data_IF_774258914071
#
_entry.id   IF_774258914071
#
_cell.length_a   1.000
_cell.length_b   1.000
_cell.length_c   1.000
_cell.angle_alpha   90.00
_cell.angle_beta   90.00
_cell.angle_gamma   90.00
#
_symmetry.space_group_name_H-M   'P 1'
#
loop_
_entity.id
_entity.type
_entity.pdbx_description
1 polymer ?
#
# COMPACT_ATOMS: atom_id res chain seq x y z
N UNK A 1 1.90 -10.63 -10.55
CA UNK A 1 2.17 -9.55 -10.90
C UNK A 1 1.13 -8.72 -10.66
N UNK A 2 1.03 -7.26 -9.78
CA UNK A 2 -0.23 -6.37 -9.61
C UNK A 2 -1.58 -6.78 -11.15
N UNK A 3 -2.83 -6.60 -10.20
CA UNK A 3 -3.57 -6.93 -11.29
C UNK A 3 -3.91 -5.65 -12.29
N UNK A 4 -4.28 -5.63 -13.18
CA UNK A 4 -4.14 -4.27 -13.83
C UNK A 4 -5.69 -3.44 -13.34
N UNK A 5 -4.94 -2.38 -13.68
CA UNK A 5 -6.10 -0.68 -12.78
C UNK A 5 -7.38 -1.21 -13.19
N UNK A 6 -8.26 -0.12 -12.84
CA UNK A 6 -9.96 -0.04 -13.33
C UNK A 6 -10.20 -0.90 -12.08
N UNK A 7 -12.11 -0.95 -12.92
CA UNK A 7 -13.18 -1.65 -12.06
C UNK A 7 -13.11 -3.27 -13.04
N UNK A 8 -12.45 -3.20 -13.84
CA UNK A 8 -13.61 -4.43 -14.76
C UNK A 8 -12.30 -5.42 -14.38
N UNK A 9 -13.20 -6.62 -14.62
CA UNK A 9 -13.14 -7.75 -14.33
C UNK A 9 -12.74 -8.24 -12.37
N UNK A 10 -13.21 -7.20 -11.81
CA UNK A 10 -13.28 -7.16 -10.42
C UNK A 10 -14.41 -7.95 -10.22
N UNK A 11 -14.84 -8.84 -9.02
CA UNK A 11 -16.18 -8.89 -8.24
C UNK A 11 -16.21 -7.45 -7.04
N UNK A 12 -17.25 -6.94 -7.52
CA UNK A 12 -17.65 -5.47 -6.32
C UNK A 12 -18.08 -5.78 -5.43
N UNK A 13 -17.49 -6.03 -3.97
CA UNK A 13 -18.07 -5.82 -2.58
C UNK A 13 -19.18 -4.68 -2.31
N UNK A 14 -18.71 -3.43 -3.06
CA UNK A 14 -19.13 -1.98 -2.13
C UNK A 14 -18.95 -1.40 -3.16
N UNK A 15 -20.70 -0.25 -3.88
CA UNK A 15 -20.18 0.31 -5.08
C UNK A 15 -21.18 1.67 -4.77
N UNK A 16 -20.68 2.65 -3.33
CA UNK A 16 -21.56 3.64 -3.10
C UNK A 16 -19.98 4.37 -3.39
N UNK A 17 -20.08 5.35 -2.37
CA UNK A 17 -18.98 6.33 -1.98
C UNK A 17 -17.49 6.10 -2.23
N UNK A 18 -17.05 5.04 -1.54
CA UNK A 18 -16.34 4.02 -2.14
C UNK A 18 -16.53 2.83 -2.26
N UNK A 19 -15.77 2.52 -3.75
CA UNK A 19 -16.12 1.52 -4.53
C UNK A 19 -15.46 0.27 -3.57
N UNK A 20 -15.55 -0.62 -3.66
CA UNK A 20 -14.30 -2.07 -3.12
C UNK A 20 -14.75 -3.15 -3.91
N UNK A 21 -13.78 -3.85 -4.62
CA UNK A 21 -14.11 -5.15 -4.98
C UNK A 21 -12.45 -5.88 -4.97
N UNK A 22 -12.76 -7.29 -5.27
CA UNK A 22 -11.36 -8.22 -5.05
C UNK A 22 -11.09 -9.43 -6.31
N UNK A 23 -10.24 -9.54 -6.62
CA UNK A 23 -10.15 -10.31 -7.67
C UNK A 23 -9.22 -11.17 -7.22
N UNK A 24 -9.18 -12.42 -7.94
CA UNK A 24 -8.07 -13.51 -7.51
C UNK A 24 -7.26 -13.47 -8.68
N UNK A 25 -6.06 -13.47 -8.68
CA UNK A 25 -4.71 -13.72 -9.68
C UNK A 25 -3.82 -14.31 -9.35
N UNK A 26 -2.89 -14.93 -9.74
CA UNK A 26 -1.76 -16.07 -9.64
C UNK A 26 -2.63 -16.37 -8.10
N UNK A 27 -3.21 -17.05 -7.84
CA UNK A 27 -3.51 -17.49 -6.89
C UNK A 27 -3.54 -17.11 -5.26
N UNK A 28 -3.57 -15.64 -5.23
CA UNK A 28 -3.74 -14.98 -4.42
C UNK A 28 -4.95 -13.75 -4.49
N UNK A 29 -5.77 -13.43 -3.64
CA UNK A 29 -6.95 -12.52 -3.39
C UNK A 29 -6.35 -11.21 -3.34
N UNK A 30 -6.59 -10.33 -4.35
CA UNK A 30 -6.39 -9.15 -4.17
C UNK A 30 -7.86 -8.24 -4.01
N UNK A 31 -7.43 -7.46 -2.81
CA UNK A 31 -8.39 -5.94 -2.67
C UNK A 31 -8.35 -4.42 -3.78
N UNK A 32 -9.49 -3.82 -3.72
CA UNK A 32 -8.87 -2.55 -4.40
C UNK A 32 -10.55 -1.31 -4.02
N UNK A 33 -9.91 -0.33 -3.29
CA UNK A 33 -10.37 0.46 -3.51
C UNK A 33 -10.54 1.83 -4.17
N UNK A 34 -11.42 2.57 -4.56
CA UNK A 34 -11.44 3.96 -5.61
C UNK A 34 -12.43 4.48 -5.15
N UNK A 35 -12.03 6.17 -4.89
CA UNK A 35 -13.11 6.96 -4.57
C UNK A 35 -12.29 8.19 -5.19
N UNK A 36 -13.37 9.26 -5.44
CA UNK A 36 -13.25 10.59 -5.97
C UNK A 36 -13.30 11.26 -5.01
N UNK A 37 -12.21 12.05 -4.84
CA UNK A 37 -11.69 13.41 -3.49
C UNK A 37 -12.12 14.52 -4.03
N UNK A 38 -12.87 15.27 -3.05
CA UNK A 38 -12.66 16.26 -3.75
C UNK A 38 -11.90 17.80 -3.81
N UNK A 39 -10.81 17.07 -4.35
CA UNK A 39 -9.85 18.08 -3.87
C UNK A 39 -8.54 17.51 -5.10
N UNK A 40 -7.84 18.85 -5.20
CA UNK A 40 -7.26 18.67 -6.29
C UNK A 40 -6.14 17.57 -6.59
N UNK A 41 -5.36 17.24 -7.30
CA UNK A 41 -4.44 15.58 -7.42
C UNK A 41 -3.38 16.22 -6.70
N UNK A 42 -2.87 17.42 -6.94
CA UNK A 42 -1.49 18.18 -6.35
C UNK A 42 -1.69 18.30 -4.65
N UNK A 43 -2.89 18.27 -4.11
CA UNK A 43 -2.90 18.36 -2.87
C UNK A 43 -2.84 16.69 -2.24
N UNK A 44 -3.17 15.98 -3.02
CA UNK A 44 -3.35 14.11 -2.54
C UNK A 44 -2.09 13.51 -3.03
N UNK A 45 -1.32 14.19 -4.39
CA UNK A 45 0.23 13.64 -4.05
C UNK A 45 1.13 14.33 -3.51
N UNK A 46 1.00 15.16 -2.36
CA UNK A 46 1.80 15.54 -1.66
C UNK A 46 1.88 14.63 -0.33
N UNK A 47 0.89 13.87 -0.12
CA UNK A 47 0.59 12.54 0.83
C UNK A 47 0.79 11.59 0.45
N UNK A 48 0.13 11.11 -0.85
CA UNK A 48 0.38 9.67 -1.26
C UNK A 48 1.98 9.87 -1.68
N UNK A 49 2.49 8.30 -1.69
CA UNK A 49 3.63 7.93 -2.06
C UNK A 49 5.17 8.62 -0.88
N UNK A 50 4.23 9.95 -0.15
CA UNK A 50 5.36 10.46 0.63
C UNK A 50 5.61 9.57 2.21
N UNK A 51 5.78 8.06 2.32
CA UNK A 51 6.37 7.52 3.58
C UNK A 51 6.84 8.01 4.74
N UNK A 52 7.07 9.20 4.66
CA UNK A 52 7.54 9.95 6.11
C UNK A 52 6.81 10.52 6.56
N UNK A 53 5.57 10.64 6.20
CA UNK A 53 4.19 11.27 6.99
C UNK A 53 3.49 10.85 7.32
N UNK A 54 3.29 8.79 6.78
CA UNK A 54 2.61 8.37 6.71
C UNK A 54 1.80 7.58 8.06
N UNK A 55 2.28 7.55 9.44
CA UNK A 55 2.37 7.04 10.58
C UNK A 55 1.35 8.63 11.41
N UNK A 56 1.62 10.29 10.72
CA UNK A 56 1.05 10.84 10.92
C UNK A 56 -0.62 11.27 10.59
N UNK A 57 -0.45 10.32 9.17
CA UNK A 57 -1.43 10.40 8.55
C UNK A 57 -2.89 9.29 8.66
N UNK A 58 -2.11 8.17 8.03
CA UNK A 58 -3.00 7.06 8.60
C UNK A 58 -3.25 5.91 9.64
N UNK A 59 -3.93 6.23 10.34
CA UNK A 59 -4.66 6.15 11.86
C UNK A 59 -4.07 4.63 12.00
N UNK A 60 -4.20 3.93 11.06
CA UNK A 60 -3.95 2.32 11.21
C UNK A 60 -1.79 2.24 10.87
N UNK A 61 -1.31 3.12 10.65
CA UNK A 61 -0.17 3.17 10.17
C UNK A 61 0.56 3.53 11.47
N UNK A 62 1.38 2.59 12.77
CA UNK A 62 2.25 2.73 13.87
C UNK A 62 3.04 2.82 13.54
N UNK A 63 3.78 2.91 12.67
CA UNK A 63 5.43 3.20 12.23
C UNK A 63 5.11 3.06 10.59
N UNK A 64 6.20 4.64 10.09
CA UNK A 64 6.47 3.96 8.77
C UNK A 64 8.14 5.08 9.15
N UNK A 65 8.90 4.11 8.50
CA UNK A 65 10.32 4.59 8.64
C UNK A 65 10.97 3.91 7.12
N UNK A 66 11.52 5.09 6.09
CA UNK A 66 12.72 4.92 5.28
C UNK A 66 14.04 3.96 6.06
N UNK A 67 14.09 3.09 5.48
CA UNK A 67 15.66 2.41 6.28
C UNK A 67 16.82 1.94 4.96
N UNK A 68 16.10 2.09 4.17
CA UNK A 68 17.36 2.73 3.07
C UNK A 68 16.91 3.60 1.92
N UNK A 69 17.27 4.63 1.77
CA UNK A 69 16.52 6.00 0.75
C UNK A 69 17.42 6.03 -0.12
N UNK A 70 18.46 5.42 -0.45
CA UNK A 70 19.09 5.23 -2.10
C UNK A 70 18.55 3.33 -2.67
N UNK A 71 17.81 2.91 -2.07
CA UNK A 71 17.13 1.51 -2.49
C UNK A 71 15.92 2.00 -2.07
N UNK A 72 15.09 2.96 -1.82
CA UNK A 72 13.50 2.78 -1.40
C UNK A 72 13.06 1.97 -1.09
N UNK A 73 13.03 1.59 0.62
CA UNK A 73 13.22 0.73 1.07
C UNK A 73 12.65 1.68 2.28
N UNK A 74 11.27 0.75 2.92
CA UNK A 74 10.67 1.54 3.96
C UNK A 74 10.19 0.05 4.60
N UNK A 75 10.44 0.77 6.05
CA UNK A 75 9.41 -0.27 7.26
C UNK A 75 8.09 0.38 7.46
N UNK A 76 7.15 -0.54 7.67
CA UNK A 76 5.60 -0.56 7.84
C UNK A 76 5.57 -1.26 8.82
N UNK A 77 4.71 -0.45 9.65
CA UNK A 77 4.14 -1.29 10.98
C UNK A 77 2.53 -1.02 10.82
N UNK A 78 1.00 -1.72 10.93
CA UNK A 78 0.29 -1.82 11.16
C UNK A 78 -0.68 -2.16 11.95
N UNK A 79 -1.52 -1.68 12.61
CA UNK A 79 -1.90 -1.59 13.87
C UNK A 79 -3.07 -2.50 13.47
N UNK A 80 -3.88 -4.27 13.85
CA UNK A 80 -4.41 -4.90 13.03
C UNK A 80 -5.45 -4.96 14.37
N UNK A 81 -6.42 -4.27 14.66
CA UNK A 81 -7.26 -4.91 15.79
C UNK A 81 -7.92 -5.93 16.14
N UNK A 82 -7.75 -6.90 16.78
CA UNK A 82 -8.26 -8.32 17.89
C UNK A 82 -6.91 -9.11 16.67
N UNK A 83 -6.39 -8.91 16.26
CA UNK A 83 -5.19 -9.77 15.56
C UNK A 83 -3.41 -8.91 16.27
N UNK A 84 -2.19 -9.80 16.63
CA UNK A 84 -1.22 -9.54 16.46
C UNK A 84 -0.99 -7.99 15.22
N UNK A 85 -0.07 -7.30 15.81
CA UNK A 85 0.41 -6.42 14.67
C UNK A 85 0.94 -7.05 13.71
N UNK A 86 1.11 -6.14 11.95
CA UNK A 86 1.61 -6.83 11.44
C UNK A 86 2.81 -5.67 10.96
N UNK A 87 3.32 -6.15 10.01
CA UNK A 87 4.65 -5.31 9.65
C UNK A 87 5.06 -5.87 8.32
N UNK A 88 5.56 -4.68 7.54
CA UNK A 88 6.34 -5.25 6.36
C UNK A 88 7.27 -4.47 5.79
N UNK A 89 7.96 -5.03 5.26
CA UNK A 89 9.16 -4.25 4.31
C UNK A 89 9.00 -4.24 3.21
N UNK A 90 9.03 -2.80 2.53
CA UNK A 90 8.58 -2.92 0.64
C UNK A 90 9.86 -2.13 0.25
N UNK A 91 10.11 -2.75 -1.15
CA UNK A 91 10.17 -1.35 -1.95
C UNK A 91 9.64 -1.28 -2.58
N UNK A 92 10.24 0.24 -2.94
CA UNK A 92 8.70 1.04 -3.42
C UNK A 92 9.25 1.41 -4.97
N UNK A 93 8.88 2.12 -5.89
CA UNK A 93 8.98 2.59 -6.98
C UNK A 93 7.81 3.74 -7.16
N UNK A 94 8.22 4.95 -7.90
CA UNK A 94 6.80 6.23 -8.33
C UNK A 94 7.34 6.30 -9.96
N UNK A 95 5.98 6.23 -11.01
CA UNK A 95 6.42 6.41 -12.35
C UNK A 95 5.21 7.17 -12.45
N UNK A 96 4.81 7.61 -13.77
CA UNK A 96 4.00 7.96 -14.52
C UNK A 96 3.17 6.73 -15.54
N UNK A 97 2.38 6.42 -15.59
CA UNK A 97 1.47 5.51 -16.40
C UNK A 97 -0.01 6.07 -17.08
N UNK A 98 0.25 6.85 -18.04
CA UNK A 98 -0.72 7.15 -19.15
C UNK A 98 -0.95 8.66 -18.36
N UNK A 99 -1.85 9.20 -17.54
CA UNK A 99 -1.62 10.33 -16.96
C UNK A 99 -2.20 10.02 -15.76
N UNK A 100 -1.50 8.79 -15.49
CA UNK A 100 -1.86 8.97 -13.88
C UNK A 100 -1.16 8.87 -13.02
N UNK A 101 -0.57 9.06 -12.03
CA UNK A 101 0.39 8.81 -10.96
C UNK A 101 0.66 7.70 -10.09
N UNK A 102 1.69 7.07 -10.08
CA UNK A 102 1.35 5.73 -9.69
C UNK A 102 2.46 5.39 -8.88
N UNK A 103 2.03 5.06 -7.11
CA UNK A 103 3.55 5.02 -6.19
C UNK A 103 3.17 3.14 -5.93
N UNK A 104 4.23 2.60 -6.84
CA UNK A 104 4.14 1.01 -6.38
C UNK A 104 4.76 0.29 -5.31
N UNK A 105 4.66 -1.01 -4.85
CA UNK A 105 5.16 -1.55 -3.66
C UNK A 105 5.72 -2.91 -3.84
N UNK A 106 6.45 -3.77 -3.55
CA UNK A 106 6.25 -4.81 -3.00
C UNK A 106 7.36 -5.59 -1.78
N UNK A 107 7.05 -6.75 -1.23
CA UNK A 107 7.80 -7.01 -0.26
C UNK A 107 9.39 -7.38 -0.79
N UNK A 108 10.20 -7.04 0.31
CA UNK A 108 11.43 -7.70 0.01
C UNK A 108 12.34 -8.00 1.60
N UNK A 109 13.04 -8.66 1.88
CA UNK A 109 14.09 -8.92 2.64
C UNK A 109 15.03 -8.01 2.66
N UNK A 110 15.17 -6.94 4.40
CA UNK A 110 16.01 -6.51 4.22
C UNK A 110 17.08 -7.09 5.67
N UNK A 111 18.44 -7.24 5.34
CA UNK A 111 19.19 -7.43 6.39
C UNK A 111 19.51 -6.92 7.96
N UNK A 112 18.75 -5.69 8.00
CA UNK A 112 18.97 -4.53 8.94
C UNK A 112 18.10 -4.61 9.84
N UNK A 113 16.64 -5.64 9.31
CA UNK A 113 15.26 -5.40 9.99
C UNK A 113 15.04 -6.81 10.22
N UNK A 114 15.31 -6.96 11.28
CA UNK A 114 14.79 -8.61 11.85
C UNK A 114 13.32 -9.07 11.66
N UNK A 115 12.43 -9.92 12.11
CA UNK A 115 11.42 -10.08 12.62
C UNK A 115 10.89 -10.07 14.18
N UNK A 116 10.16 -9.30 14.29
CA UNK A 116 9.81 -9.08 16.06
C UNK A 116 8.94 -9.79 16.73
N UNK A 117 8.81 -10.06 17.89
CA UNK A 117 8.33 -11.42 18.78
C UNK A 117 6.85 -10.32 18.95
N UNK A 118 5.94 -11.27 18.51
CA UNK A 118 4.60 -11.06 18.50
C UNK A 118 4.34 -9.96 17.40
N UNK A 119 4.79 -10.18 16.43
CA UNK A 119 4.60 -9.25 15.04
C UNK A 119 4.29 -10.34 14.04
N UNK A 120 3.47 -10.31 13.59
CA UNK A 120 3.39 -11.10 11.78
C UNK A 120 4.05 -10.50 10.66
N UNK A 121 4.99 -10.79 10.32
CA UNK A 121 5.83 -10.57 8.95
C UNK A 121 4.76 -10.58 7.73
N UNK A 122 4.75 -9.77 6.74
CA UNK A 122 3.47 -9.52 5.37
C UNK A 122 4.97 -10.22 4.44
N UNK A 123 5.46 -11.01 4.11
CA UNK A 123 6.58 -11.22 3.23
C UNK A 123 5.91 -11.34 1.69
N UNK A 124 4.54 -10.89 1.63
CA UNK A 124 4.00 -11.02 -0.09
C UNK A 124 3.02 -9.81 -0.15
N UNK A 125 3.19 -8.67 0.84
CA UNK A 125 2.38 -7.00 0.70
C UNK A 125 2.90 -6.95 -0.33
N UNK A 126 2.13 -6.12 -1.35
CA UNK A 126 2.09 -5.86 -2.67
C UNK A 126 0.79 -4.59 -2.67
N UNK A 127 0.75 -4.25 -3.50
CA UNK A 127 0.14 -3.08 -3.58
C UNK A 127 0.61 -1.47 -4.62
N UNK A 128 0.05 -0.75 -4.67
CA UNK A 128 -0.14 0.53 -5.57
C UNK A 128 -1.10 1.90 -5.06
N UNK A 129 -0.98 2.78 -5.24
CA UNK A 129 -1.72 3.87 -5.46
C UNK A 129 -1.84 4.46 -6.61
N UNK A 130 -2.66 4.69 -7.00
CA UNK A 130 -2.85 5.16 -8.63
C UNK A 130 -3.93 6.57 -8.29
N UNK A 131 -3.18 7.76 -9.07
CA UNK A 131 -4.05 8.85 -8.42
C UNK A 131 -4.40 9.43 -10.11
#
# INVERSE_FOLDING_TARGET
MLPASGKDDWVSMRNDEIWIGYKYSDDLPWCRAVAILPHPIEKISTIVGNFNIYSDIFSRIITSKIIDSNQNIVYLKIDMPIFNDRDYIVKYSSFTDNDDTVHQWYSIKHKDTPEYDGIVRLGRAAGEWRL
#
